data_IF_702821631066
#
_entry.id   IF_702821631066
#
_cell.length_a   1.000
_cell.length_b   1.000
_cell.length_c   1.000
_cell.angle_alpha   90.00
_cell.angle_beta   90.00
_cell.angle_gamma   90.00
#
_symmetry.space_group_name_H-M   'P 1'
#
loop_
_entity.id
_entity.type
_entity.pdbx_description
1 polymer ?
#
# COMPACT_ATOMS: atom_id res chain seq x y z
N UNK A 1 -14.38 16.32 7.94
CA UNK A 1 -15.06 15.92 6.84
C UNK A 1 -14.22 15.23 5.53
N UNK A 2 -13.41 16.27 4.96
CA UNK A 2 -12.14 16.04 3.74
C UNK A 2 -11.20 15.04 4.49
N UNK A 3 -10.42 15.18 5.62
CA UNK A 3 -9.59 14.32 5.73
C UNK A 3 -10.13 13.16 6.60
N UNK A 4 -11.49 12.49 6.74
CA UNK A 4 -11.85 11.22 6.53
C UNK A 4 -12.26 10.64 5.94
N UNK A 5 -12.54 11.43 4.80
CA UNK A 5 -12.70 10.75 3.44
C UNK A 5 -11.58 10.16 2.83
N UNK A 6 -10.26 10.86 3.15
CA UNK A 6 -8.67 10.77 2.58
C UNK A 6 -7.78 9.89 3.53
N UNK A 7 -8.50 9.08 4.63
CA UNK A 7 -8.63 8.26 5.43
C UNK A 7 -8.91 6.79 5.00
N UNK A 8 -9.99 7.26 4.75
CA UNK A 8 -11.38 5.88 4.46
C UNK A 8 -10.89 5.03 3.25
N UNK A 9 -9.92 6.10 1.77
CA UNK A 9 -9.71 5.42 1.19
C UNK A 9 -8.45 4.49 1.00
N UNK A 10 -7.54 4.84 1.24
CA UNK A 10 -6.41 3.46 1.28
C UNK A 10 -7.19 2.42 2.09
N UNK A 11 -8.01 2.58 2.97
CA UNK A 11 -8.29 1.56 3.73
C UNK A 11 -9.36 0.38 3.34
N UNK A 12 -10.21 1.63 2.06
CA UNK A 12 -11.22 0.52 1.12
C UNK A 12 -9.97 -0.14 -0.17
N UNK A 13 -9.14 0.61 0.14
CA UNK A 13 -7.80 -0.11 -1.13
C UNK A 13 -6.94 -1.33 -0.66
N UNK A 14 -7.14 -1.17 0.72
CA UNK A 14 -6.15 -2.23 1.32
C UNK A 14 -7.20 -3.38 1.36
N UNK A 15 -8.39 -3.28 2.02
CA UNK A 15 -9.25 -4.33 1.98
C UNK A 15 -9.54 -5.30 0.94
N UNK A 16 -9.76 -4.82 -0.38
CA UNK A 16 -10.11 -5.31 -1.47
C UNK A 16 -8.92 -5.78 -2.21
N UNK A 17 -7.59 -5.15 -1.77
CA UNK A 17 -5.84 -5.76 -2.55
C UNK A 17 -5.88 -7.42 -1.60
N UNK A 18 -6.31 -7.00 -0.24
CA UNK A 18 -6.04 -8.46 1.00
C UNK A 18 -7.07 -9.24 0.20
N UNK A 19 -8.35 -9.13 0.18
CA UNK A 19 -9.55 -9.55 -0.33
C UNK A 19 -9.42 -10.94 -1.58
N UNK A 20 -8.53 -9.71 -2.88
CA UNK A 20 -7.96 -10.45 -3.83
C UNK A 20 -6.67 -11.35 -3.64
N UNK A 21 -5.54 -11.21 -2.71
CA UNK A 21 -4.72 -11.84 -2.09
C UNK A 21 -5.23 -13.16 -1.76
N UNK A 22 -6.66 -13.52 -0.80
CA UNK A 22 -6.73 -14.73 -0.02
C UNK A 22 -7.22 -15.49 -1.41
N UNK A 23 -8.40 -14.56 -2.40
CA UNK A 23 -9.01 -15.46 -3.33
C UNK A 23 -7.70 -16.51 -3.96
N UNK A 24 -7.05 -17.09 -3.83
CA UNK A 24 -6.47 -17.99 -3.53
C UNK A 24 -6.73 -18.34 -5.57
N UNK A 25 -6.08 -17.03 -6.78
CA UNK A 25 -6.10 -17.65 -7.92
C UNK A 25 -4.17 -18.25 -8.84
N UNK A 26 -4.74 -19.35 -9.62
CA UNK A 26 -3.51 -20.12 -9.83
C UNK A 26 -2.76 -19.46 -10.21
N UNK A 27 -2.58 -18.44 -10.64
CA UNK A 27 -1.67 -17.46 -11.77
C UNK A 27 -0.95 -16.95 -10.68
N UNK A 28 0.43 -16.92 -10.32
CA UNK A 28 1.51 -16.48 -9.42
C UNK A 28 1.73 -14.78 -9.90
N UNK A 29 1.42 -14.36 -11.10
CA UNK A 29 1.19 -13.23 -11.40
C UNK A 29 0.67 -12.10 -10.69
N UNK A 30 -0.66 -12.78 -11.02
CA UNK A 30 -1.71 -12.31 -10.73
C UNK A 30 -1.93 -11.86 -8.83
N UNK A 31 -0.77 -13.07 -7.93
CA UNK A 31 -0.84 -12.82 -6.98
C UNK A 31 0.48 -11.91 -6.25
N UNK A 32 1.53 -11.89 -6.96
CA UNK A 32 2.53 -10.71 -6.99
C UNK A 32 1.62 -9.44 -7.25
N UNK A 33 0.75 -9.02 -7.96
CA UNK A 33 0.22 -7.78 -8.60
C UNK A 33 -0.71 -7.41 -7.06
N UNK A 34 -1.35 -8.47 -6.69
CA UNK A 34 -2.22 -7.78 -5.49
C UNK A 34 -1.47 -7.72 -4.15
N UNK A 35 0.01 -8.36 -4.40
CA UNK A 35 1.02 -7.98 -3.22
C UNK A 35 1.46 -6.43 -3.33
N UNK A 36 1.81 -5.97 -4.38
CA UNK A 36 2.01 -4.60 -4.81
C UNK A 36 0.60 -3.91 -4.76
N UNK A 37 -0.01 -4.16 -4.96
CA UNK A 37 -1.35 -3.26 -4.91
C UNK A 37 -1.66 -2.90 -3.13
N UNK A 38 -1.44 -3.98 -2.07
CA UNK A 38 -1.41 -3.48 -0.97
C UNK A 38 -0.26 -2.51 -0.23
N UNK A 39 0.74 -3.00 -0.87
CA UNK A 39 1.90 -1.74 -0.56
C UNK A 39 1.55 -0.60 -1.06
N UNK A 40 1.03 -0.36 -2.04
CA UNK A 40 0.53 0.93 -2.77
C UNK A 40 -0.37 1.56 -1.33
N UNK A 41 -1.34 0.57 -1.08
CA UNK A 41 -2.49 1.30 -0.18
C UNK A 41 -1.50 1.53 0.91
N UNK A 42 -0.68 0.90 1.28
CA UNK A 42 0.26 1.37 2.77
C UNK A 42 1.25 2.34 2.82
N UNK A 43 1.72 2.70 1.43
CA UNK A 43 2.44 3.91 1.20
C UNK A 43 1.48 4.98 1.53
N UNK A 44 0.11 4.85 0.63
CA UNK A 44 -0.51 6.07 1.05
C UNK A 44 -1.04 6.42 2.09
N UNK A 45 -1.75 4.93 2.85
CA UNK A 45 -1.70 5.42 4.48
C UNK A 45 -0.35 6.44 5.07
N UNK A 46 0.68 5.91 4.89
CA UNK A 46 1.95 6.57 5.82
C UNK A 46 2.33 7.73 5.30
N UNK A 47 1.68 8.26 4.06
CA UNK A 47 1.80 9.28 3.46
C UNK A 47 0.89 10.41 4.07
N UNK A 48 -0.37 10.12 4.29
CA UNK A 48 -1.00 10.98 5.04
C UNK A 48 -0.89 11.31 6.47
N UNK A 49 -0.25 9.89 7.21
CA UNK A 49 0.18 10.27 8.60
C UNK A 49 1.36 11.38 8.61
N UNK A 50 2.33 10.81 7.70
CA UNK A 50 3.50 11.98 7.64
C UNK A 50 3.31 13.34 7.42
N UNK A 51 2.33 13.27 6.62
CA UNK A 51 1.96 14.73 6.49
C UNK A 51 1.03 15.73 6.99
N UNK A 52 0.40 14.80 8.27
CA UNK A 52 -0.53 15.08 9.27
C UNK A 52 0.43 15.29 10.20
N UNK A 53 1.33 14.97 10.33
CA UNK A 53 2.78 15.32 11.71
C UNK A 53 3.64 16.11 11.20
N UNK A 54 3.41 16.69 9.90
CA UNK A 54 4.47 17.87 9.71
C UNK A 54 5.83 17.33 9.60
N UNK A 55 5.61 15.85 9.01
CA UNK A 55 7.57 15.09 8.86
C UNK A 55 7.80 15.28 7.23
N UNK A 56 8.90 15.68 7.58
CA UNK A 56 9.39 15.30 6.02
C UNK A 56 9.73 14.03 5.64
N UNK A 57 8.95 13.69 4.04
CA UNK A 57 8.74 12.69 3.22
C UNK A 57 9.80 11.68 3.08
N UNK A 58 10.82 12.13 3.71
CA UNK A 58 12.08 10.72 3.30
C UNK A 58 11.77 9.85 3.69
N UNK A 59 10.74 9.71 5.05
CA UNK A 59 10.75 8.02 5.26
C UNK A 59 9.76 7.25 4.40
N UNK A 60 8.88 7.60 3.43
CA UNK A 60 7.57 7.33 2.67
C UNK A 60 8.83 6.85 1.13
N UNK A 61 9.85 7.84 0.99
CA UNK A 61 10.81 7.38 -0.22
C UNK A 61 11.39 6.14 0.12
N UNK A 62 11.73 5.88 1.44
CA UNK A 62 12.86 4.86 2.21
C UNK A 62 11.84 3.52 2.12
N UNK A 63 10.58 3.78 2.39
CA UNK A 63 9.55 2.54 2.37
C UNK A 63 9.60 1.87 0.79
N UNK A 64 9.40 2.99 0.00
CA UNK A 64 8.80 2.59 -1.39
C UNK A 64 10.19 1.47 -1.84
N UNK A 65 11.51 1.97 -1.80
CA UNK A 65 12.85 1.34 -1.91
C UNK A 65 12.97 0.16 -1.89
N UNK A 66 12.71 -0.48 -0.47
CA UNK A 66 12.32 -1.71 0.53
C UNK A 66 11.31 -2.69 -0.63
N UNK A 67 10.18 -1.89 -0.38
CA UNK A 67 8.84 -2.98 -0.98
C UNK A 67 9.36 -3.21 -2.72
N UNK A 68 10.30 -2.13 -3.45
CA UNK A 68 10.61 -2.99 -4.74
C UNK A 68 11.35 -3.55 -4.26
N UNK A 69 12.24 -4.14 -3.78
CA UNK A 69 13.51 -4.91 -3.80
C UNK A 69 12.34 -5.92 -3.11
N UNK A 70 11.72 -5.97 -2.57
CA UNK A 70 10.77 -7.35 -1.87
C UNK A 70 10.09 -7.98 -3.53
N UNK A 71 9.83 -6.41 -3.69
CA UNK A 71 9.30 -7.60 -5.07
C UNK A 71 10.10 -7.87 -6.49
N UNK A 72 11.29 -7.60 -6.36
CA UNK A 72 12.37 -8.21 -7.32
C UNK A 72 12.77 -9.70 -6.92
N UNK A 73 12.75 -9.66 -5.74
CA UNK A 73 12.88 -11.18 -4.80
C UNK A 73 11.78 -12.69 -4.94
N UNK A 74 10.04 -12.27 -5.28
CA UNK A 74 9.75 -12.64 -5.22
C UNK A 74 8.94 -13.11 -6.66
#
# INVERSE_FOLDING_TARGET
>A
MMMFMLYLLPLLMLMSGVMVYVSNRAHLLATLLSLQFIVLSLFLFLFEILNFLNYENFFSMMFLTFSVCEGALG
#
